data_IF_253999257910
#
_entry.id   IF_253999257910
#
_cell.length_a   1.000
_cell.length_b   1.000
_cell.length_c   1.000
_cell.angle_alpha   90.00
_cell.angle_beta   90.00
_cell.angle_gamma   90.00
#
_symmetry.space_group_name_H-M   'P 1'
#
loop_
_entity.id
_entity.type
_entity.pdbx_description
1 polymer ?
#
# COMPACT_ATOMS: atom_id res chain seq x y z
N UNK A 1 12.31 16.48 2.54
CA UNK A 1 11.99 16.36 4.21
C UNK A 1 11.15 15.04 3.37
N UNK A 2 11.73 14.10 5.08
CA UNK A 2 10.54 12.59 3.96
C UNK A 2 8.86 13.20 4.97
N UNK A 3 7.66 12.65 4.10
CA UNK A 3 6.03 12.89 4.84
C UNK A 3 6.59 11.06 5.43
N UNK A 4 6.23 11.37 6.84
CA UNK A 4 5.78 10.67 7.79
C UNK A 4 4.59 10.33 7.71
N UNK A 5 4.47 8.95 7.42
CA UNK A 5 2.81 8.23 7.41
C UNK A 5 2.48 7.63 8.78
N UNK A 6 1.43 7.62 9.31
CA UNK A 6 0.82 7.06 10.34
C UNK A 6 -0.09 5.75 9.87
N UNK A 7 -0.26 4.84 10.16
CA UNK A 7 -1.41 3.80 10.28
C UNK A 7 -1.42 2.91 11.66
N UNK A 8 -2.89 3.79 12.23
CA UNK A 8 -3.41 3.16 13.34
C UNK A 8 -4.49 1.52 13.55
N UNK A 9 -2.84 1.38 14.15
CA UNK A 9 -3.49 -0.30 14.07
C UNK A 9 -3.89 -0.76 15.98
N UNK A 10 -5.11 -2.29 15.96
CA UNK A 10 -5.63 -2.70 16.83
C UNK A 10 -4.72 -4.05 17.08
N UNK A 11 -3.86 -3.61 18.67
CA UNK A 11 -2.66 -4.89 18.70
C UNK A 11 -2.93 -6.16 18.93
N UNK A 12 -4.58 -6.38 19.27
CA UNK A 12 -5.39 -7.55 19.44
C UNK A 12 -6.70 -7.59 18.21
N UNK A 13 -6.54 -6.99 17.29
CA UNK A 13 -7.45 -6.49 16.16
C UNK A 13 -6.97 -8.11 15.13
N UNK A 14 -7.57 -8.55 14.50
CA UNK A 14 -7.29 -9.33 12.85
C UNK A 14 -6.19 -9.35 12.10
N UNK A 15 -5.78 -9.99 11.08
CA UNK A 15 -5.19 -9.63 9.92
C UNK A 15 -5.17 -8.36 9.44
N UNK A 16 -3.70 -7.73 9.31
CA UNK A 16 -4.14 -6.25 8.18
C UNK A 16 -4.07 -6.98 6.86
N UNK A 17 -4.86 -6.13 6.23
CA UNK A 17 -4.57 -6.51 4.49
C UNK A 17 -4.38 -4.80 3.89
N UNK A 18 -3.00 -5.33 2.57
CA UNK A 18 -3.04 -3.93 1.99
C UNK A 18 -3.56 -4.30 0.85
N UNK A 19 -4.03 -3.58 0.11
CA UNK A 19 -4.65 -3.35 -1.14
C UNK A 19 -4.72 -2.24 -2.21
N UNK A 20 -3.89 -2.68 -3.17
CA UNK A 20 -3.68 -1.94 -3.78
C UNK A 20 -5.02 -1.62 -5.21
N UNK A 21 -5.15 -0.25 -5.71
CA UNK A 21 -6.09 0.36 -6.35
C UNK A 21 -5.18 0.95 -7.93
N UNK A 22 -5.99 0.60 -9.02
CA UNK A 22 -5.99 1.39 -10.12
C UNK A 22 -6.62 1.67 -11.03
N UNK A 23 -7.02 2.86 -11.50
CA UNK A 23 -8.12 2.76 -12.12
C UNK A 23 -7.79 3.41 -13.39
N UNK A 24 -9.13 3.58 -14.40
CA UNK A 24 -8.77 4.24 -15.92
C UNK A 24 -7.76 3.46 -16.48
N UNK A 25 -7.91 1.97 -16.66
CA UNK A 25 -6.85 1.53 -17.63
C UNK A 25 -5.92 1.15 -17.61
N UNK A 26 -5.25 1.83 -16.52
CA UNK A 26 -3.71 1.66 -15.65
C UNK A 26 -3.37 -0.14 -15.27
N UNK A 27 -2.68 -0.38 -15.41
CA UNK A 27 -1.99 -1.93 -14.37
C UNK A 27 -0.90 -1.05 -13.44
N UNK A 28 -0.91 -1.24 -12.04
CA UNK A 28 -0.04 -0.94 -11.15
C UNK A 28 0.63 -2.25 -10.65
N UNK A 29 2.06 -2.87 -9.85
CA UNK A 29 2.20 -3.51 -9.27
C UNK A 29 3.48 -2.83 -8.52
N UNK A 30 3.80 -3.08 -7.16
CA UNK A 30 4.21 -2.50 -6.43
C UNK A 30 5.26 -3.85 -5.17
N UNK A 31 6.32 -3.41 -4.59
CA UNK A 31 7.16 -4.49 -4.39
C UNK A 31 7.03 -3.67 -2.99
N UNK A 32 6.45 -4.93 -1.55
CA UNK A 32 6.51 -4.49 -0.51
C UNK A 32 7.53 -5.17 0.45
N UNK A 33 8.04 -4.23 1.71
CA UNK A 33 8.59 -4.68 2.80
C UNK A 33 8.03 -4.37 4.07
N UNK A 34 7.97 -4.94 5.26
CA UNK A 34 7.84 -4.88 6.21
C UNK A 34 9.17 -4.30 6.83
N UNK A 35 9.31 -3.47 7.88
CA UNK A 35 10.63 -3.68 8.49
C UNK A 35 10.60 -3.65 9.88
N UNK A 36 11.54 -4.00 10.89
CA UNK A 36 11.77 -4.13 12.20
C UNK A 36 11.92 -2.35 12.33
N UNK A 37 11.70 -1.39 13.62
CA UNK A 37 12.22 -0.21 14.28
C UNK A 37 14.26 -0.12 13.65
N UNK A 38 14.85 -1.25 14.12
CA UNK A 38 15.92 -1.72 13.50
C UNK A 38 16.31 -1.57 12.05
N UNK A 39 15.22 -1.24 11.11
CA UNK A 39 15.35 -1.66 9.69
C UNK A 39 15.88 -3.21 9.21
N UNK A 40 15.44 -4.39 10.31
CA UNK A 40 15.47 -5.64 9.37
C UNK A 40 13.86 -5.80 8.79
N UNK A 41 14.65 -6.81 7.38
CA UNK A 41 13.43 -6.65 6.30
C UNK A 41 12.85 -8.43 7.54
N UNK A 42 11.14 -7.96 7.64
CA UNK A 42 10.28 -9.70 8.15
C UNK A 42 9.67 -9.78 7.42
N UNK A 43 9.32 -9.30 6.51
CA UNK A 43 8.29 -9.79 5.55
C UNK A 43 8.43 -9.08 3.80
N UNK A 44 8.62 -9.78 2.69
CA UNK A 44 8.33 -9.11 1.47
C UNK A 44 7.67 -9.71 1.01
N UNK A 45 6.73 -8.95 -0.08
CA UNK A 45 5.79 -9.59 -0.80
C UNK A 45 5.51 -8.61 -2.12
N UNK A 46 4.84 -9.16 -3.12
CA UNK A 46 4.62 -8.13 -4.73
C UNK A 46 3.15 -8.10 -4.46
N UNK A 47 2.69 -6.89 -5.06
CA UNK A 47 1.12 -7.08 -5.52
C UNK A 47 1.27 -6.20 -6.81
N UNK A 48 0.32 -7.00 -7.25
CA UNK A 48 -0.35 -6.60 -8.66
C UNK A 48 -1.84 -6.41 -8.99
N UNK A 49 -2.19 -5.49 -9.63
CA UNK A 49 -3.89 -4.96 -10.12
C UNK A 49 -3.63 -5.80 -11.34
N UNK A 50 -4.68 -6.76 -11.16
CA UNK A 50 -5.32 -6.97 -12.75
C UNK A 50 -5.78 -6.08 -13.55
N UNK A 51 -6.58 -6.64 -14.33
CA UNK A 51 -7.96 -5.81 -15.35
C UNK A 51 -8.81 -5.02 -14.88
N UNK A 52 -8.78 -5.54 -13.24
CA UNK A 52 -10.05 -4.88 -12.55
C UNK A 52 -9.32 -3.48 -11.52
N UNK A 53 -8.15 -3.27 -11.14
CA UNK A 53 -7.37 -2.29 -11.30
C UNK A 53 -7.36 -2.42 -9.64
N UNK A 54 -7.36 -3.93 -8.85
CA UNK A 54 -6.90 -4.32 -7.69
C UNK A 54 -6.47 -5.58 -7.57
N UNK A 55 -5.28 -5.43 -5.98
CA UNK A 55 -5.01 -6.31 -5.96
C UNK A 55 -4.52 -6.53 -4.17
N UNK A 56 -4.47 -7.34 -3.24
CA UNK A 56 -4.71 -7.49 -2.41
C UNK A 56 -3.39 -8.11 -1.78
N UNK A 57 -3.30 -8.46 -0.55
CA UNK A 57 -2.13 -8.98 0.13
C UNK A 57 -2.47 -9.08 1.51
N UNK A 58 -2.34 -10.05 2.65
CA UNK A 58 -3.12 -10.22 4.01
C UNK A 58 -1.16 -10.57 4.62
N UNK A 59 -0.86 -9.33 5.42
CA UNK A 59 0.44 -9.60 6.42
C UNK A 59 0.32 -10.62 7.44
N UNK A 60 1.29 -11.83 6.63
CA UNK A 60 1.27 -12.66 7.71
C UNK A 60 2.15 -12.89 9.39
N UNK A 61 2.74 -11.80 9.32
CA UNK A 61 3.26 -11.37 10.64
C UNK A 61 2.13 -10.69 11.90
N UNK A 62 2.18 -11.52 12.93
CA UNK A 62 1.43 -11.38 13.91
C UNK A 62 1.47 -9.74 14.35
N UNK A 63 -0.02 -9.58 13.81
CA UNK A 63 -0.17 -7.87 14.55
C UNK A 63 0.36 -7.20 15.82
N UNK A 64 0.70 -8.11 16.99
CA UNK A 64 0.66 -7.61 17.90
C UNK A 64 2.21 -7.21 18.05
N UNK A 65 3.15 -7.58 17.47
CA UNK A 65 3.65 -7.62 17.20
C UNK A 65 4.48 -5.91 16.34
N UNK A 66 3.63 -5.62 15.58
CA UNK A 66 3.72 -4.24 14.37
C UNK A 66 4.07 -3.44 14.99
N UNK A 67 3.85 -2.98 16.51
CA UNK A 67 4.14 -1.67 16.52
C UNK A 67 5.60 -0.67 16.05
N UNK A 68 5.24 0.62 15.89
CA UNK A 68 6.89 0.92 15.19
C UNK A 68 7.32 0.22 14.19
N UNK A 69 6.74 -0.75 13.54
CA UNK A 69 7.36 -1.35 12.40
C UNK A 69 6.61 -0.08 11.49
N UNK A 70 7.99 -0.53 10.17
CA UNK A 70 7.64 0.45 8.73
C UNK A 70 7.82 -0.49 8.02
N UNK A 71 6.28 -0.13 6.89
CA UNK A 71 5.94 -0.56 5.91
C UNK A 71 6.38 0.29 4.64
N UNK A 72 7.26 0.34 3.95
CA UNK A 72 7.48 0.56 2.70
C UNK A 72 7.39 0.06 1.27
N UNK A 73 7.10 0.46 0.46
CA UNK A 73 6.71 0.02 -0.93
C UNK A 73 7.10 0.60 -2.11
N UNK A 74 7.53 0.25 -3.12
CA UNK A 74 7.96 1.00 -4.18
C UNK A 74 6.67 0.36 -5.75
N UNK A 75 5.87 1.15 -6.01
CA UNK A 75 4.76 0.60 -6.73
C UNK A 75 5.28 1.36 -8.62
N UNK A 76 4.76 0.78 -9.24
CA UNK A 76 5.15 1.09 -10.91
C UNK A 76 3.92 0.77 -11.72
N UNK A 77 3.72 1.48 -12.48
CA UNK A 77 1.99 2.12 -13.36
C UNK A 77 2.99 1.81 -14.47
N UNK A 78 1.74 1.29 -15.64
CA UNK A 78 2.09 1.42 -17.12
C UNK A 78 0.35 1.37 -17.24
N UNK A 79 -0.09 1.77 -18.70
CA UNK A 79 -1.40 1.91 -18.97
C UNK A 79 -1.36 0.30 -20.01
N UNK A 80 -2.62 0.17 -19.72
CA UNK A 80 -2.98 -1.60 -20.20
C UNK A 80 -3.94 -0.96 -21.54
N UNK A 81 -4.50 -0.50 -21.30
CA UNK A 81 -5.91 0.38 -22.50
C UNK A 81 -5.12 1.28 -23.43
N UNK A 82 -5.28 1.41 -24.72
CA UNK A 82 -4.77 1.84 -25.46
C UNK A 82 -6.02 3.70 -25.31
N UNK A 83 -4.26 4.76 -25.25
CA UNK A 83 -5.20 6.05 -24.57
C UNK A 83 -5.37 6.55 -23.15
N UNK A 84 -5.42 5.15 -22.51
CA UNK A 84 -5.07 5.72 -21.05
C UNK A 84 -3.77 5.96 -20.94
N UNK A 85 -3.94 7.73 -20.32
CA UNK A 85 -2.77 8.44 -19.88
C UNK A 85 -2.64 9.01 -18.77
N UNK A 86 -3.70 8.44 -18.13
CA UNK A 86 -4.12 9.22 -16.19
C UNK A 86 -4.53 8.83 -15.87
N UNK A 87 -4.74 8.99 -14.49
CA UNK A 87 -5.61 8.14 -14.02
C UNK A 87 -5.19 7.89 -11.83
N UNK A 88 -5.81 7.40 -11.43
CA UNK A 88 -4.80 7.13 -10.03
C UNK A 88 -4.78 5.62 -9.47
N UNK A 89 -3.69 5.84 -8.70
CA UNK A 89 -2.72 4.56 -7.92
C UNK A 89 -3.00 5.03 -6.76
N UNK A 90 -3.60 3.98 -5.58
CA UNK A 90 -3.95 3.97 -4.55
C UNK A 90 -3.14 2.45 -3.47
N UNK A 91 -2.92 3.11 -2.52
CA UNK A 91 -2.03 1.80 -1.45
C UNK A 91 -3.28 1.92 0.08
N UNK A 92 -4.29 0.75 -0.04
CA UNK A 92 -4.70 0.86 1.93
C UNK A 92 -4.44 -0.13 2.16
N UNK A 93 -4.58 0.00 3.52
CA UNK A 93 -4.52 -0.79 4.37
C UNK A 93 -5.42 -0.69 5.44
N UNK A 94 -6.13 -2.41 5.57
CA UNK A 94 -7.15 -2.11 6.25
C UNK A 94 -7.12 -3.36 7.55
N UNK A 95 -7.35 -3.54 8.64
CA UNK A 95 -7.98 -4.13 9.38
C UNK A 95 -9.17 -4.44 10.20
N UNK A 96 -9.67 -5.80 10.13
CA UNK A 96 -11.31 -6.33 9.98
C UNK A 96 -11.96 -5.71 9.21
N UNK A 97 -11.51 -5.11 7.76
CA UNK A 97 -12.47 -4.21 7.13
C UNK A 97 -12.61 -2.84 7.27
N UNK A 98 -12.00 -2.32 8.79
CA UNK A 98 -11.73 -1.30 8.91
C UNK A 98 -10.63 -0.62 8.17
N UNK A 99 -10.57 0.64 7.19
CA UNK A 99 -9.80 1.24 6.49
C UNK A 99 -8.66 1.89 7.71
N UNK A 100 -7.33 1.66 7.75
CA UNK A 100 -6.77 2.43 8.20
C UNK A 100 -6.12 3.76 8.05
N UNK A 101 -6.83 4.65 8.15
CA UNK A 101 -6.53 6.03 7.63
C UNK A 101 -5.16 6.53 8.06
N UNK A 102 -4.40 6.87 6.36
CA UNK A 102 -3.40 6.92 6.47
C UNK A 102 -3.08 8.37 6.18
N UNK A 103 -2.56 9.16 6.98
CA UNK A 103 -2.26 11.09 6.51
C UNK A 103 -0.76 11.02 6.34
N UNK A 104 -0.07 11.74 5.31
CA UNK A 104 -1.00 12.43 3.92
C UNK A 104 -1.32 10.94 3.45
N UNK A 105 -2.20 10.85 2.10
CA UNK A 105 -2.95 9.83 1.51
C UNK A 105 -1.70 8.81 0.78
N UNK A 106 -1.85 7.82 0.54
CA UNK A 106 -1.34 7.15 -0.39
C UNK A 106 -1.98 7.11 -1.75
N UNK A 107 -2.61 7.47 -2.25
CA UNK A 107 -3.11 8.02 -3.40
C UNK A 107 -2.49 8.52 -4.33
N UNK A 108 -1.79 8.32 -5.59
CA UNK A 108 -1.36 8.97 -6.30
C UNK A 108 -1.52 8.87 -7.93
N UNK A 109 -2.20 10.84 -7.99
CA UNK A 109 -2.61 10.26 -9.34
C UNK A 109 -1.53 11.13 -10.17
N UNK A 110 -1.53 10.22 -11.62
CA UNK A 110 -0.72 10.22 -12.45
C UNK A 110 -0.90 10.70 -13.69
N UNK A 111 0.02 11.23 -14.60
CA UNK A 111 -0.38 11.54 -15.85
C UNK A 111 0.41 11.20 -16.60
N UNK A 112 0.89 11.14 -17.95
CA UNK A 112 1.35 10.55 -19.57
C UNK A 112 2.25 9.32 -19.15
N UNK A 113 0.99 8.55 -18.89
CA UNK A 113 1.49 7.03 -18.13
C UNK A 113 2.02 6.07 -19.68
N UNK A 114 2.73 5.63 -19.84
CA UNK A 114 3.40 5.23 -20.42
C UNK A 114 2.95 3.89 -20.94
N UNK A 115 2.49 3.02 -21.99
CA UNK A 115 1.74 1.82 -22.56
C UNK A 115 2.85 0.81 -22.00
N UNK A 116 1.97 -0.14 -21.28
CA UNK A 116 2.73 -1.54 -20.52
C UNK A 116 3.58 -2.21 -22.29
N UNK A 117 3.42 -2.21 -22.99
CA UNK A 117 3.87 -2.62 -24.40
C UNK A 117 5.33 -1.72 -24.36
N UNK A 118 5.45 -0.52 -23.90
CA UNK A 118 6.72 -0.29 -24.36
C UNK A 118 7.92 -0.56 -23.29
N UNK A 119 7.69 -0.83 -22.12
CA UNK A 119 8.70 -1.61 -21.23
C UNK A 119 8.92 -0.58 -20.05
N UNK A 120 8.60 0.83 -20.83
CA UNK A 120 8.66 2.25 -19.58
C UNK A 120 7.49 2.09 -18.30
N UNK A 121 7.71 2.62 -17.41
CA UNK A 121 7.26 2.41 -16.38
C UNK A 121 7.17 3.68 -15.49
N UNK A 122 6.19 3.99 -14.79
CA UNK A 122 6.00 5.35 -14.03
C UNK A 122 6.34 4.64 -12.76
N UNK A 123 7.28 5.28 -11.68
CA UNK A 123 7.43 4.68 -10.37
C UNK A 123 7.42 5.64 -9.15
N UNK A 124 7.03 5.27 -7.65
CA UNK A 124 6.79 6.05 -6.76
C UNK A 124 6.76 4.94 -5.75
N UNK A 125 7.85 5.79 -4.66
CA UNK A 125 7.96 5.30 -3.54
C UNK A 125 7.09 5.55 -2.35
N UNK A 126 6.47 4.85 -1.50
CA UNK A 126 6.07 5.45 0.02
C UNK A 126 6.29 4.53 1.41
N UNK A 127 6.51 4.63 2.09
CA UNK A 127 6.56 4.32 3.36
C UNK A 127 5.71 4.88 4.24
N UNK A 128 4.99 4.57 5.74
CA UNK A 128 4.67 4.33 6.48
C UNK A 128 4.80 3.66 7.97
N UNK A 129 4.53 4.31 9.50
CA UNK A 129 4.90 3.58 10.28
C UNK A 129 3.53 2.99 10.92
N UNK A 130 3.22 1.64 11.32
CA UNK A 130 2.34 0.90 11.91
C UNK A 130 2.46 1.66 13.36
N UNK A 131 0.95 2.15 14.21
CA UNK A 131 1.28 2.44 15.45
C UNK A 131 -0.14 1.93 16.17
N UNK A 132 0.64 1.19 17.45
CA UNK A 132 -0.86 0.85 18.10
C UNK A 132 -1.55 1.89 18.65
N UNK A 133 -3.10 2.03 18.31
CA UNK A 133 -4.04 2.30 19.26
C UNK A 133 -4.29 1.80 20.33
N UNK A 134 -4.63 2.07 21.86
CA UNK A 134 -5.52 1.37 22.38
C UNK A 134 -6.90 2.06 22.20
N UNK A 135 -7.76 1.22 21.68
CA UNK A 135 -9.48 1.58 21.54
C UNK A 135 -9.65 1.14 22.84
N UNK A 136 -10.13 1.94 23.52
CA UNK A 136 -11.17 1.62 24.80
C UNK A 136 -12.12 1.09 24.11
N UNK A 137 -12.92 -0.18 24.50
CA UNK A 137 -13.66 -1.04 24.47
C UNK A 137 -14.98 -0.19 25.14
N UNK A 138 -16.06 0.61 24.38
CA UNK A 138 -17.11 1.38 25.37
C UNK A 138 -17.66 0.04 26.12
N UNK A 139 -17.78 0.25 27.38
CA UNK A 139 -18.14 -0.70 28.36
C UNK A 139 -19.68 -0.79 28.09
#
# INVERSE_FOLDING_TARGET
>A
MSIIRYCDINPNGGTLTVTMTANNGLRAGGRFGLYTMGKELVEDWSIATGDGGLGTYQITTDVSKLDGYEMAWRTKVCAFLPGANEGSIGVEISQNGKLCKVFPSTVWDVTDVPTCESGKLMQKTFSLILQKVVVEEPA
#
